data_IF_837081211355
#
_entry.id   IF_837081211355
#
_cell.length_a   1.000
_cell.length_b   1.000
_cell.length_c   1.000
_cell.angle_alpha   90.00
_cell.angle_beta   90.00
_cell.angle_gamma   90.00
#
_symmetry.space_group_name_H-M   'P 1'
#
loop_
_entity.id
_entity.type
_entity.pdbx_description
1 polymer ?
#
# COMPACT_ATOMS: atom_id res chain seq x y z
N UNK A 1 17.23 27.75 -3.09
CA UNK A 1 15.39 27.28 -2.64
C UNK A 1 15.40 26.42 -2.00
N UNK A 2 14.56 25.94 -1.03
CA UNK A 2 13.75 24.25 -0.28
C UNK A 2 13.20 23.75 -1.60
N UNK A 3 13.36 22.96 -2.19
CA UNK A 3 12.89 21.58 -2.96
C UNK A 3 11.29 20.81 -2.26
N UNK A 4 10.55 21.47 -3.11
CA UNK A 4 9.35 20.75 -2.47
C UNK A 4 9.24 19.26 -2.92
N UNK A 5 9.79 18.23 -1.84
CA UNK A 5 9.87 16.76 -2.14
C UNK A 5 8.26 16.27 -2.22
N UNK A 6 8.01 15.61 -3.11
CA UNK A 6 7.14 14.29 -3.19
C UNK A 6 6.28 13.78 -2.32
N UNK A 7 7.05 13.36 -1.26
CA UNK A 7 6.83 12.92 0.18
C UNK A 7 7.33 13.47 1.15
N UNK A 8 6.82 13.54 2.49
CA UNK A 8 7.12 14.39 3.35
C UNK A 8 6.65 13.42 4.59
N UNK A 9 6.92 12.80 5.81
CA UNK A 9 5.84 12.29 6.70
C UNK A 9 5.54 13.66 7.53
N UNK A 10 4.49 13.53 8.22
CA UNK A 10 4.02 14.04 9.05
C UNK A 10 4.60 13.96 10.81
N UNK A 11 5.78 14.49 10.64
CA UNK A 11 6.77 13.89 12.17
C UNK A 11 6.34 14.60 12.68
N UNK A 12 6.01 15.01 13.97
CA UNK A 12 5.37 16.02 15.29
C UNK A 12 6.42 15.75 16.24
N UNK A 13 5.68 16.65 17.26
CA UNK A 13 6.42 16.47 18.62
C UNK A 13 5.38 14.68 19.59
N UNK A 14 4.33 14.10 19.25
CA UNK A 14 3.82 13.16 19.37
C UNK A 14 4.51 12.40 18.80
N UNK A 15 5.01 12.35 17.74
CA UNK A 15 5.66 11.32 17.29
C UNK A 15 6.86 10.84 18.15
N UNK A 16 7.61 12.34 18.41
CA UNK A 16 8.97 12.52 19.10
C UNK A 16 9.15 11.89 20.14
N UNK A 17 7.72 12.36 21.18
CA UNK A 17 7.65 12.10 22.35
C UNK A 17 7.23 10.27 22.52
N UNK A 18 6.53 9.61 21.40
CA UNK A 18 6.28 8.18 21.72
C UNK A 18 7.36 7.55 21.20
N UNK A 19 8.17 7.91 20.36
CA UNK A 19 9.54 7.42 20.06
C UNK A 19 10.21 7.21 21.57
N UNK A 20 10.26 8.21 22.29
CA UNK A 20 11.19 8.69 23.30
C UNK A 20 10.73 7.21 24.26
N UNK A 21 9.66 7.60 24.30
CA UNK A 21 8.78 7.10 25.75
C UNK A 21 9.13 5.29 25.35
N UNK A 22 9.02 4.95 24.38
CA UNK A 22 9.09 3.71 23.68
C UNK A 22 10.89 3.14 23.99
N UNK A 23 11.73 4.19 24.06
CA UNK A 23 13.09 3.78 23.83
C UNK A 23 13.38 3.27 25.76
N UNK A 24 12.64 4.64 26.89
CA UNK A 24 12.60 4.77 27.89
C UNK A 24 12.30 3.56 28.61
N UNK A 25 11.11 2.66 27.65
CA UNK A 25 10.45 1.77 28.37
C UNK A 25 11.79 0.40 28.87
N UNK A 26 13.06 0.48 27.57
CA UNK A 26 13.86 -0.26 27.36
C UNK A 26 13.26 -1.56 26.67
N UNK A 27 12.25 -1.68 26.18
CA UNK A 27 11.76 -3.14 25.73
C UNK A 27 11.44 -2.82 24.33
N UNK A 28 12.47 -3.13 23.40
CA UNK A 28 12.59 -2.49 22.09
C UNK A 28 11.96 -3.40 20.81
N UNK A 29 12.14 -4.61 21.47
CA UNK A 29 11.66 -6.14 20.66
C UNK A 29 9.62 -5.75 20.28
N UNK A 30 9.31 -6.87 19.56
CA UNK A 30 7.62 -6.64 20.18
C UNK A 30 7.00 -6.94 21.11
N UNK A 31 6.39 -5.57 21.51
CA UNK A 31 5.82 -5.96 22.94
C UNK A 31 4.02 -5.03 22.73
N UNK A 32 4.03 -4.42 24.14
CA UNK A 32 2.83 -4.07 24.11
C UNK A 32 1.90 -2.31 23.72
N UNK A 33 3.39 -2.07 22.94
CA UNK A 33 3.00 -1.20 21.46
C UNK A 33 2.41 -1.69 19.86
N UNK A 34 3.11 -3.19 20.01
CA UNK A 34 2.72 -3.66 19.18
C UNK A 34 0.67 -3.96 18.77
N UNK A 35 0.71 -4.38 19.96
CA UNK A 35 -0.40 -4.72 20.35
C UNK A 35 -1.38 -3.06 20.12
N UNK A 36 -1.23 -2.43 20.77
CA UNK A 36 -1.99 -0.97 20.96
C UNK A 36 -1.50 -0.30 19.43
N UNK A 37 -0.58 -0.83 18.35
CA UNK A 37 -1.26 -0.58 17.12
C UNK A 37 -1.92 -1.68 16.19
N UNK A 38 -2.25 -2.65 16.92
CA UNK A 38 -3.06 -3.80 15.54
C UNK A 38 -4.03 -3.48 16.48
N UNK A 39 -4.47 -3.09 17.36
CA UNK A 39 -6.46 -2.17 18.17
C UNK A 39 -6.29 -0.83 17.22
N UNK A 40 -5.32 0.31 17.07
CA UNK A 40 -5.46 1.16 16.11
C UNK A 40 -6.25 0.60 15.01
N UNK A 41 -5.19 0.14 14.12
CA UNK A 41 -5.45 -0.23 12.55
C UNK A 41 -6.78 -1.24 12.34
N UNK A 42 -7.10 -1.96 13.54
CA UNK A 42 -8.54 -2.43 13.48
C UNK A 42 -9.59 -1.82 13.68
N UNK A 43 -9.41 -0.49 14.71
CA UNK A 43 -10.82 0.67 15.02
C UNK A 43 -11.27 1.43 13.57
N UNK A 44 -9.80 1.81 12.87
CA UNK A 44 -9.83 2.53 12.18
C UNK A 44 -10.32 1.97 10.35
N UNK A 45 -10.23 0.29 10.43
CA UNK A 45 -10.81 -0.54 9.57
C UNK A 45 -12.22 -1.24 10.23
N UNK A 46 -12.30 -0.64 11.51
CA UNK A 46 -13.99 -0.53 11.59
C UNK A 46 -14.73 -2.09 12.28
N UNK A 47 -13.02 -2.86 12.40
CA UNK A 47 -13.50 -4.39 12.36
C UNK A 47 -14.17 -4.94 14.05
N UNK A 48 -15.50 -5.15 13.91
CA UNK A 48 -16.21 -5.60 14.85
C UNK A 48 -15.41 -6.98 15.45
N UNK A 49 -15.66 -7.01 16.88
CA UNK A 49 -15.01 -8.31 17.46
C UNK A 49 -15.81 -9.67 17.34
N UNK A 50 -17.08 -9.39 16.43
CA UNK A 50 -17.84 -10.46 16.14
C UNK A 50 -17.77 -11.19 14.72
N UNK A 51 -16.71 -10.27 13.82
CA UNK A 51 -16.30 -10.25 12.48
C UNK A 51 -15.55 -11.67 12.54
N UNK A 52 -15.09 -11.99 13.14
CA UNK A 52 -13.68 -12.94 13.35
C UNK A 52 -12.47 -12.74 12.21
N UNK A 53 -12.24 -11.50 12.12
CA UNK A 53 -11.44 -10.30 11.56
C UNK A 53 -10.10 -9.50 12.55
N UNK A 54 -9.28 -10.27 12.38
CA UNK A 54 -8.04 -9.90 12.91
C UNK A 54 -6.46 -8.98 12.45
N UNK A 55 -5.86 -8.22 13.33
CA UNK A 55 -4.68 -7.83 12.31
C UNK A 55 -3.80 -8.14 12.94
N UNK A 56 -2.88 -8.23 12.07
CA UNK A 56 -1.16 -8.57 12.71
C UNK A 56 -0.21 -7.87 11.97
N UNK A 57 0.40 -7.33 12.69
CA UNK A 57 1.17 -6.02 12.45
C UNK A 57 2.72 -7.18 11.96
N UNK A 58 3.60 -6.93 11.29
CA UNK A 58 4.63 -6.84 10.90
C UNK A 58 5.62 -5.84 10.11
N UNK A 59 6.70 -5.94 10.15
CA UNK A 59 8.38 -5.04 9.83
C UNK A 59 8.01 -3.80 8.26
N UNK A 60 7.19 -4.80 8.01
CA UNK A 60 7.13 -3.83 6.27
C UNK A 60 5.92 -4.71 5.97
N UNK A 61 5.03 -3.47 4.37
CA UNK A 61 4.00 -3.72 3.94
C UNK A 61 4.77 -5.35 3.02
N UNK A 62 6.02 -5.61 2.85
CA UNK A 62 6.65 -6.46 1.81
C UNK A 62 6.31 -8.04 2.63
N UNK A 63 6.29 -7.62 4.03
CA UNK A 63 6.90 -8.98 4.59
C UNK A 63 4.85 -9.15 4.52
N UNK A 64 4.24 -8.10 5.15
CA UNK A 64 2.82 -8.82 4.17
C UNK A 64 2.33 -8.86 3.68
N UNK A 65 2.69 -8.74 2.18
CA UNK A 65 2.56 -9.52 1.02
C UNK A 65 3.16 -10.81 1.11
N UNK A 66 4.51 -10.77 1.60
CA UNK A 66 5.05 -12.64 1.33
C UNK A 66 4.23 -13.09 2.09
N UNK A 67 4.30 -13.30 3.25
CA UNK A 67 3.47 -13.71 4.44
C UNK A 67 2.09 -14.13 4.11
N UNK A 68 1.28 -12.86 3.58
CA UNK A 68 -0.05 -13.32 2.66
C UNK A 68 -0.01 -14.45 1.74
N UNK A 69 0.31 -14.15 1.05
CA UNK A 69 1.18 -15.01 -0.21
C UNK A 69 1.32 -16.66 0.42
N UNK A 70 2.04 -16.96 1.40
CA UNK A 70 2.70 -18.09 2.30
C UNK A 70 1.54 -18.77 3.01
N UNK A 71 0.17 -18.05 3.35
CA UNK A 71 -1.24 -18.18 4.27
C UNK A 71 -2.01 -18.72 3.30
N UNK A 72 -1.66 -18.10 1.92
CA UNK A 72 -2.66 -18.92 1.10
C UNK A 72 -2.19 -20.00 0.15
N UNK A 73 -0.97 -20.70 0.45
CA UNK A 73 -0.58 -21.21 -0.24
C UNK A 73 0.38 -21.58 -1.34
N UNK A 74 0.39 -20.31 -1.60
CA UNK A 74 1.79 -19.74 -2.85
C UNK A 74 2.84 -20.33 -2.63
N UNK A 75 2.85 -20.84 -3.89
CA UNK A 75 4.30 -21.80 -3.41
C UNK A 75 5.02 -21.88 -5.20
N UNK A 76 5.66 -23.04 -5.45
CA UNK A 76 6.55 -23.51 -6.47
C UNK A 76 6.07 -23.97 -7.46
N UNK A 77 5.93 -23.16 -8.39
CA UNK A 77 4.90 -23.96 -9.73
C UNK A 77 3.48 -23.41 -9.75
N UNK A 78 3.20 -22.42 -9.01
CA UNK A 78 2.12 -21.59 -9.15
C UNK A 78 2.15 -20.02 -9.46
N UNK A 79 0.94 -19.37 -10.32
CA UNK A 79 1.39 -18.12 -10.85
C UNK A 79 0.45 -17.75 -9.77
N UNK A 80 0.98 -16.55 -9.76
CA UNK A 80 0.32 -15.07 -8.83
C UNK A 80 -0.45 -14.00 -10.23
N UNK A 81 -1.72 -13.50 -10.45
CA UNK A 81 -1.70 -12.51 -11.06
C UNK A 81 -2.05 -11.29 -10.38
N UNK A 82 -1.08 -10.30 -11.55
CA UNK A 82 -0.93 -8.53 -10.70
C UNK A 82 -0.41 -7.49 -11.87
N UNK A 83 -0.80 -6.79 -11.91
CA UNK A 83 -0.92 -5.61 -13.08
C UNK A 83 0.47 -5.41 -12.89
N UNK A 84 0.71 -5.27 -14.11
CA UNK A 84 2.75 -4.79 -14.40
C UNK A 84 2.19 -3.07 -13.74
N UNK A 85 1.62 -2.54 -13.57
CA UNK A 85 1.82 -1.35 -13.32
C UNK A 85 1.64 -0.96 -11.81
N UNK A 86 2.31 -1.17 -11.01
CA UNK A 86 2.64 -2.06 -9.49
C UNK A 86 3.96 -1.72 -9.03
N UNK A 87 3.94 -1.55 -7.18
CA UNK A 87 5.34 -1.61 -7.00
C UNK A 87 5.69 -2.68 -7.20
N UNK A 88 7.39 -2.82 -7.54
CA UNK A 88 7.65 -3.95 -7.32
C UNK A 88 7.59 -5.28 -6.28
N UNK A 89 7.35 -4.49 -5.10
CA UNK A 89 7.26 -5.20 -3.76
C UNK A 89 6.48 -6.58 -3.76
N UNK A 90 5.25 -6.24 -4.78
CA UNK A 90 4.26 -7.84 -4.90
C UNK A 90 4.99 -8.54 -5.83
N UNK A 91 5.75 -7.93 -7.07
CA UNK A 91 6.26 -9.16 -7.73
C UNK A 91 7.99 -9.83 -7.12
N UNK A 92 7.95 -9.32 -6.04
CA UNK A 92 9.35 -9.65 -5.04
C UNK A 92 8.88 -10.60 -3.84
N UNK A 93 7.93 -10.48 -3.91
CA UNK A 93 7.29 -11.15 -2.86
C UNK A 93 6.79 -12.55 -3.66
N UNK A 94 6.00 -12.64 -4.42
CA UNK A 94 5.83 -13.86 -5.49
C UNK A 94 6.99 -14.73 -5.31
N UNK A 95 7.85 -13.82 -6.10
CA UNK A 95 9.27 -14.87 -6.37
C UNK A 95 9.93 -15.43 -4.91
N UNK A 96 9.64 -14.83 -4.00
CA UNK A 96 10.05 -15.14 -2.40
C UNK A 96 9.21 -16.37 -2.15
N UNK A 97 7.99 -16.61 -2.30
CA UNK A 97 7.35 -17.96 -2.39
C UNK A 97 7.70 -19.05 -3.61
N UNK A 98 8.69 -18.61 -4.42
CA UNK A 98 9.14 -19.45 -5.44
C UNK A 98 8.05 -19.76 -6.62
N UNK A 99 6.91 -18.51 -6.76
CA UNK A 99 5.80 -18.86 -7.76
C UNK A 99 6.32 -17.92 -8.85
N UNK A 100 5.57 -17.70 -9.73
CA UNK A 100 5.49 -17.11 -11.45
C UNK A 100 4.58 -16.05 -10.99
N UNK A 101 4.90 -14.71 -11.18
CA UNK A 101 4.18 -13.51 -11.67
C UNK A 101 3.43 -13.84 -13.15
N UNK A 102 2.50 -13.06 -13.00
CA UNK A 102 1.87 -13.22 -14.40
C UNK A 102 1.19 -11.66 -14.48
N UNK A 103 1.72 -10.87 -15.37
CA UNK A 103 1.01 -9.69 -15.62
C UNK A 103 0.15 -9.35 -16.52
N UNK A 104 -0.81 -8.53 -15.57
CA UNK A 104 -1.56 -8.16 -16.38
C UNK A 104 -1.87 -6.82 -16.86
N UNK A 105 -2.68 -6.15 -17.24
CA UNK A 105 -3.18 -4.92 -17.98
C UNK A 105 -4.09 -4.07 -16.43
N UNK A 106 -3.86 -2.95 -16.35
CA UNK A 106 -4.60 -1.77 -15.88
C UNK A 106 -5.99 -1.60 -16.55
N UNK A 107 -6.87 -0.94 -15.98
CA UNK A 107 -7.92 -0.03 -16.29
C UNK A 107 -7.66 1.47 -16.40
N UNK A 108 -7.95 1.99 -17.70
CA UNK A 108 -6.93 2.92 -17.81
C UNK A 108 -7.76 4.44 -17.14
N UNK A 109 -8.85 4.58 -16.73
CA UNK A 109 -9.52 5.64 -15.96
C UNK A 109 -9.13 5.25 -14.53
N UNK A 110 -9.03 4.09 -13.94
CA UNK A 110 -8.60 3.97 -12.15
C UNK A 110 -6.87 3.81 -12.31
N UNK A 111 -6.35 3.28 -13.14
CA UNK A 111 -5.08 2.52 -12.74
C UNK A 111 -5.29 1.24 -11.91
N UNK A 112 -5.96 1.00 -11.83
CA UNK A 112 -6.47 -0.31 -10.89
C UNK A 112 -6.55 -1.56 -11.72
N UNK A 113 -6.27 -2.73 -10.89
CA UNK A 113 -6.25 -4.26 -12.37
C UNK A 113 -7.77 -4.14 -13.46
N UNK A 114 -7.36 -4.47 -14.39
CA UNK A 114 -8.17 -4.73 -15.60
C UNK A 114 -9.00 -6.13 -15.13
N UNK A 115 -10.14 -6.61 -14.38
CA UNK A 115 -10.50 -7.59 -13.64
C UNK A 115 -10.57 -8.67 -14.92
N UNK A 116 -10.88 -7.83 -16.22
CA UNK A 116 -11.90 -8.51 -17.15
C UNK A 116 -10.71 -9.49 -17.81
N UNK A 117 -9.26 -9.04 -18.19
CA UNK A 117 -7.75 -9.09 -18.64
C UNK A 117 -7.40 -9.85 -17.52
N UNK A 118 -7.66 -9.74 -16.43
CA UNK A 118 -7.38 -10.99 -15.42
C UNK A 118 -7.81 -12.08 -15.46
N UNK A 119 -9.42 -12.43 -15.30
CA UNK A 119 -10.11 -13.55 -15.61
C UNK A 119 -9.28 -14.43 -16.81
N UNK A 120 -9.37 -13.65 -17.74
CA UNK A 120 -9.10 -13.96 -19.15
C UNK A 120 -7.74 -15.13 -19.06
N UNK A 121 -6.20 -14.36 -17.87
CA UNK A 121 -5.09 -14.83 -17.46
C UNK A 121 -5.32 -16.26 -16.71
N UNK A 122 -6.10 -16.58 -16.19
CA UNK A 122 -6.63 -17.68 -14.97
C UNK A 122 -6.29 -19.18 -15.69
N UNK A 123 -5.61 -19.61 -14.88
CA UNK A 123 -4.88 -21.46 -15.08
C UNK A 123 -5.51 -22.09 -14.61
N UNK A 124 -5.03 -23.70 -14.42
CA UNK A 124 -5.23 -24.46 -13.42
C UNK A 124 -4.00 -24.37 -12.06
N UNK A 125 -2.58 -23.47 -12.62
CA UNK A 125 -1.88 -22.83 -12.17
C UNK A 125 -2.02 -21.58 -11.43
N UNK A 126 -3.22 -20.93 -12.06
CA UNK A 126 -3.03 -19.40 -10.49
C UNK A 126 -3.82 -19.51 -9.44
N UNK A 127 -3.10 -19.21 -8.03
CA UNK A 127 -3.32 -19.56 -6.76
C UNK A 127 -4.21 -18.19 -6.61
N UNK A 128 -3.37 -16.64 -6.92
CA UNK A 128 -4.06 -15.51 -6.51
C UNK A 128 -4.16 -14.90 -7.32
N UNK A 129 -5.00 -13.78 -7.00
CA UNK A 129 -4.52 -11.96 -7.91
C UNK A 129 -4.55 -11.27 -6.60
N UNK A 130 -3.34 -10.24 -6.97
CA UNK A 130 -3.19 -9.40 -6.14
C UNK A 130 -4.19 -8.12 -6.93
N UNK A 131 -4.96 -7.70 -6.08
CA UNK A 131 -5.38 -6.78 -6.48
C UNK A 131 -5.19 -5.32 -5.57
N UNK A 132 -4.37 -4.49 -6.10
CA UNK A 132 -3.81 -3.02 -5.58
C UNK A 132 -4.49 -1.98 -5.70
N UNK A 133 -5.03 -1.22 -4.56
CA UNK A 133 -5.89 0.29 -4.93
C UNK A 133 -4.66 0.79 -4.90
N UNK A 134 -5.21 1.93 -6.64
CA UNK A 134 -3.90 2.62 -7.02
C UNK A 134 -4.19 3.85 -6.62
N UNK A 135 -3.69 5.01 -5.43
CA UNK A 135 -3.80 6.41 -5.09
C UNK A 135 -5.27 6.87 -4.95
N UNK A 136 -6.11 7.57 -5.09
CA UNK A 136 -7.02 7.63 -5.36
C UNK A 136 -8.79 6.68 -5.62
N UNK A 137 -8.20 5.78 -6.19
CA UNK A 137 -8.98 4.61 -6.84
C UNK A 137 -8.83 3.63 -6.00
N UNK A 138 -10.04 2.73 -5.63
CA UNK A 138 -10.23 1.34 -4.80
C UNK A 138 -10.79 0.65 -6.14
N UNK A 139 -9.83 -0.61 -6.05
CA UNK A 139 -10.48 -1.83 -6.86
C UNK A 139 -11.69 -1.81 -6.78
N UNK A 140 -12.47 -2.70 -8.00
CA UNK A 140 -13.72 -3.59 -7.56
C UNK A 140 -14.04 -4.24 -7.19
N UNK A 141 -13.93 -4.34 -5.47
CA UNK A 141 -14.21 -5.66 -4.51
C UNK A 141 -15.04 -6.44 -5.09
N UNK A 142 -16.22 -5.77 -5.56
CA UNK A 142 -17.18 -7.04 -5.75
C UNK A 142 -17.07 -7.54 -7.07
N UNK A 143 -17.11 -7.11 -8.17
CA UNK A 143 -16.39 -8.02 -9.45
C UNK A 143 -14.82 -8.73 -8.92
N UNK A 144 -14.02 -8.22 -8.00
CA UNK A 144 -13.11 -9.79 -7.42
C UNK A 144 -13.84 -10.22 -6.73
N UNK A 145 -14.61 -10.57 -6.09
CA UNK A 145 -15.27 -11.48 -5.11
C UNK A 145 -15.97 -12.73 -6.27
N UNK A 146 -16.49 -12.03 -6.79
CA UNK A 146 -17.75 -12.66 -7.80
C UNK A 146 -16.58 -13.76 -8.62
N UNK A 147 -15.47 -13.49 -8.95
CA UNK A 147 -14.61 -13.83 -9.41
C UNK A 147 -13.66 -14.99 -9.02
N UNK A 148 -13.58 -14.87 -7.45
CA UNK A 148 -13.07 -15.48 -6.75
C UNK A 148 -13.87 -16.75 -6.60
N UNK A 149 -15.57 -16.30 -6.28
CA UNK A 149 -16.16 -17.27 -5.97
C UNK A 149 -16.61 -18.41 -7.51
N UNK A 150 -16.13 -17.81 -8.49
CA UNK A 150 -16.35 -18.60 -9.96
C UNK A 150 -15.29 -19.07 -9.85
N UNK A 151 -13.73 -19.13 -9.46
CA UNK A 151 -13.20 -19.75 -10.15
C UNK A 151 -12.71 -20.65 -9.13
N UNK A 152 -12.94 -20.00 -7.42
CA UNK A 152 -11.88 -20.41 -6.55
C UNK A 152 -10.81 -20.09 -6.71
N UNK A 153 -9.97 -18.77 -7.41
CA UNK A 153 -9.01 -17.87 -7.48
C UNK A 153 -8.73 -17.15 -6.13
N UNK A 154 -8.28 -16.92 -5.04
CA UNK A 154 -8.51 -16.31 -4.25
C UNK A 154 -7.55 -15.02 -3.94
N UNK A 155 -8.52 -13.72 -3.53
CA UNK A 155 -7.39 -12.24 -4.03
C UNK A 155 -6.93 -11.90 -2.86
N UNK A 156 -5.70 -11.66 -3.18
CA UNK A 156 -4.71 -10.54 -1.83
C UNK A 156 -4.74 -9.11 -2.19
N UNK A 157 -5.96 -8.37 -0.89
CA UNK A 157 -6.25 -7.26 -1.50
C UNK A 157 -4.69 -6.52 -1.10
N UNK A 158 -3.86 -6.12 -1.86
CA UNK A 158 -2.76 -4.75 -1.54
C UNK A 158 -3.45 -3.31 -1.38
N UNK A 159 -3.73 -2.89 -0.04
CA UNK A 159 -3.92 -1.72 0.49
C UNK A 159 -3.38 -1.06 0.86
N UNK A 160 -2.09 -1.03 0.26
CA UNK A 160 -0.89 -0.33 0.60
C UNK A 160 -0.71 1.41 0.15
N UNK A 161 -1.81 1.94 -0.45
CA UNK A 161 -2.70 3.03 -0.52
C UNK A 161 -3.32 3.24 -0.68
N UNK A 162 -4.72 2.37 0.29
CA UNK A 162 -5.91 2.99 0.80
C UNK A 162 -5.85 3.05 2.51
N UNK A 163 -5.21 2.85 3.10
CA UNK A 163 -5.15 3.00 4.71
C UNK A 163 -5.93 4.17 5.08
N UNK A 164 -7.05 4.10 5.55
CA UNK A 164 -8.30 5.02 6.07
C UNK A 164 -9.32 5.63 5.03
N UNK A 165 -9.17 4.88 3.66
CA UNK A 165 -9.94 4.88 2.96
C UNK A 165 -11.36 4.34 2.94
N UNK A 166 -12.44 4.51 2.20
CA UNK A 166 -13.99 3.22 2.02
C UNK A 166 -14.18 3.17 0.89
N UNK A 167 -14.78 1.64 0.82
CA UNK A 167 -14.78 1.12 -0.43
C UNK A 167 -16.37 1.21 -0.21
N UNK A 168 -17.25 1.65 -1.24
CA UNK A 168 -19.03 2.51 -1.62
C UNK A 168 -19.52 2.23 0.26
N UNK A 169 -19.12 3.21 1.03
CA UNK A 169 -19.39 3.53 2.49
C UNK A 169 -18.63 2.88 3.90
N UNK A 170 -17.85 1.46 3.34
CA UNK A 170 -17.01 0.60 3.90
C UNK A 170 -15.55 1.00 4.43
N UNK A 171 -15.01 1.23 5.38
CA UNK A 171 -13.61 0.93 5.75
C UNK A 171 -12.82 0.04 4.99
N UNK A 172 -11.64 0.38 4.36
CA UNK A 172 -10.68 -0.87 3.10
C UNK A 172 -10.00 -1.57 4.69
N UNK A 173 -10.33 -2.81 4.49
CA UNK A 173 -9.70 -3.73 5.46
C UNK A 173 -10.59 -5.16 5.64
N UNK A 174 -11.83 -4.78 5.00
CA UNK A 174 -12.97 -6.08 5.54
C UNK A 174 -13.43 -6.65 4.03
N UNK A 175 -12.86 -6.15 2.88
CA UNK A 175 -13.57 -6.90 1.45
C UNK A 175 -13.31 -8.29 1.24
N UNK A 176 -12.02 -8.71 1.68
CA UNK A 176 -11.94 -10.13 1.12
C UNK A 176 -11.12 -11.02 2.52
N UNK A 177 -10.74 -12.19 2.26
CA UNK A 177 -9.82 -13.00 3.34
C UNK A 177 -8.63 -12.24 3.94
N UNK A 178 -7.72 -11.94 2.47
CA UNK A 178 -6.40 -11.10 3.42
C UNK A 178 -6.40 -9.60 2.87
N UNK A 179 -6.16 -8.82 3.35
CA UNK A 179 -6.11 -6.95 3.23
C UNK A 179 -4.33 -6.76 3.77
N UNK A 180 -3.68 -6.26 3.07
CA UNK A 180 -2.46 -6.04 3.47
C UNK A 180 -2.24 -4.07 3.74
N UNK A 181 -1.47 -4.07 4.30
CA UNK A 181 -1.38 -2.52 4.61
C UNK A 181 0.46 -2.33 4.37
N UNK A 182 0.59 -1.11 4.23
CA UNK A 182 1.95 -0.16 4.30
C UNK A 182 2.43 0.78 4.75
N UNK A 183 2.83 0.53 6.07
CA UNK A 183 3.09 1.71 6.81
C UNK A 183 4.98 2.62 6.56
N UNK A 184 5.51 2.56 5.28
CA UNK A 184 6.73 2.70 4.98
C UNK A 184 6.54 4.02 5.17
N UNK A 185 8.14 4.88 5.06
CA UNK A 185 8.29 6.16 5.72
C UNK A 185 7.69 7.29 4.40
N UNK A 186 6.87 6.67 3.26
CA UNK A 186 6.55 7.81 2.12
C UNK A 186 4.95 7.48 2.30
N UNK A 187 4.12 6.94 2.98
CA UNK A 187 2.73 6.57 3.22
C UNK A 187 1.90 7.45 3.97
N UNK A 188 0.56 7.57 3.86
CA UNK A 188 -0.11 8.29 4.35
C UNK A 188 0.17 8.41 6.26
N UNK A 189 -0.19 7.30 6.70
CA UNK A 189 0.63 7.32 8.08
C UNK A 189 2.12 6.59 7.87
N UNK A 190 2.57 6.79 8.93
CA UNK A 190 4.31 5.94 8.73
C UNK A 190 4.62 5.58 10.09
N UNK A 191 5.09 4.13 10.13
CA UNK A 191 6.02 3.40 11.61
C UNK A 191 7.00 3.68 11.26
N UNK A 192 7.84 4.68 10.23
CA UNK A 192 9.50 4.76 9.49
C UNK A 192 9.03 3.58 9.08
N UNK A 193 9.02 2.35 9.47
CA UNK A 193 8.83 0.80 8.61
C UNK A 193 8.16 0.11 9.15
N UNK A 194 6.85 -0.73 8.66
CA UNK A 194 5.56 -1.16 8.87
C UNK A 194 5.06 -1.67 7.87
N UNK A 195 4.09 -2.72 8.52
CA UNK A 195 2.88 -3.47 7.73
C UNK A 195 1.84 -4.10 8.23
N UNK A 196 0.95 -4.10 8.02
CA UNK A 196 -0.34 -5.27 8.70
C UNK A 196 -1.04 -5.57 7.92
N UNK A 197 -1.32 -7.25 8.17
CA UNK A 197 -2.06 -8.10 7.79
C UNK A 197 -3.61 -8.08 8.31
N UNK A 198 -4.62 -8.16 7.11
CA UNK A 198 -5.68 -8.44 7.91
C UNK A 198 -6.42 -9.60 7.85
N UNK A 199 -6.49 -10.57 8.37
CA UNK A 199 -7.19 -11.62 8.28
C UNK A 199 -8.24 -12.43 8.60
N UNK A 200 -9.10 -13.42 8.27
CA UNK A 200 -10.24 -13.63 8.82
C UNK A 200 -10.64 -14.75 9.81
N UNK A 201 -9.55 -15.52 10.23
CA UNK A 201 -9.28 -16.67 10.96
C UNK A 201 -8.54 -16.41 11.97
N UNK A 202 -9.10 -17.24 13.23
CA UNK A 202 -7.93 -17.36 14.33
C UNK A 202 -7.14 -18.51 14.56
N UNK A 203 -7.07 -18.99 13.69
CA UNK A 203 -6.21 -20.21 13.09
C UNK A 203 -4.86 -19.51 12.63
N UNK A 204 -5.18 -18.82 11.28
CA UNK A 204 -4.08 -17.82 10.87
C UNK A 204 -3.47 -16.88 11.38
N UNK A 205 -4.25 -16.53 12.75
CA UNK A 205 -3.49 -15.54 13.24
C UNK A 205 -2.29 -15.90 14.15
N UNK A 206 -2.78 -16.90 14.82
CA UNK A 206 -1.49 -17.87 15.16
C UNK A 206 -0.30 -18.08 14.40
N UNK A 207 -0.77 -18.64 13.45
CA UNK A 207 0.51 -19.51 12.18
C UNK A 207 1.07 -17.99 11.82
N UNK A 208 0.42 -16.87 11.67
CA UNK A 208 1.10 -15.60 11.20
C UNK A 208 1.59 -14.97 12.06
N UNK A 209 1.10 -15.28 13.54
CA UNK A 209 2.20 -14.37 14.97
C UNK A 209 3.50 -15.58 15.24
N UNK A 210 3.28 -16.96 14.86
CA UNK A 210 4.68 -17.78 14.48
C UNK A 210 5.13 -17.33 13.16
N UNK A 211 4.90 -17.38 12.28
CA UNK A 211 5.57 -16.89 10.98
C UNK A 211 6.54 -15.59 11.40
N UNK A 212 5.96 -14.16 11.53
CA UNK A 212 6.73 -12.82 11.94
C UNK A 212 7.72 -13.65 12.77
N UNK A 213 7.75 -14.52 13.25
CA UNK A 213 8.31 -14.90 14.64
C UNK A 213 9.89 -15.89 14.68
N UNK A 214 10.10 -16.40 13.05
CA UNK A 214 11.32 -17.06 12.96
C UNK A 214 10.49 -18.38 13.15
N UNK A 215 9.15 -18.61 13.06
CA UNK A 215 8.19 -19.86 13.48
C UNK A 215 8.06 -19.99 15.00
N UNK A 216 8.47 -19.65 16.00
CA UNK A 216 8.59 -19.67 17.27
C UNK A 216 6.66 -19.37 17.68
N UNK A 217 6.80 -20.75 18.49
CA UNK A 217 5.43 -20.69 18.72
C UNK A 217 4.99 -20.58 20.00
N UNK A 218 4.40 -19.42 20.22
CA UNK A 218 4.49 -18.69 22.03
C UNK A 218 2.55 -18.42 22.48
N UNK A 219 2.94 -18.56 23.26
CA UNK A 219 1.14 -18.00 24.17
C UNK A 219 1.16 -16.38 23.52
N UNK A 220 0.05 -16.03 23.00
CA UNK A 220 -0.14 -14.52 22.87
C UNK A 220 -0.15 -14.27 24.07
N UNK A 221 -0.16 -14.13 25.06
CA UNK A 221 0.24 -13.63 26.13
C UNK A 221 1.25 -12.93 26.26
N UNK A 222 2.29 -13.65 25.98
CA UNK A 222 3.92 -13.26 26.13
C UNK A 222 4.53 -12.25 24.97
N UNK A 223 3.59 -12.22 24.17
CA UNK A 223 4.21 -11.82 22.81
C UNK A 223 3.76 -10.53 23.12
N UNK A 224 2.68 -9.85 23.23
CA UNK A 224 2.33 -8.56 23.76
C UNK A 224 2.84 -7.76 25.40
N UNK A 225 3.57 -8.74 26.51
CA UNK A 225 4.00 -7.93 27.62
C UNK A 225 5.23 -7.90 27.78
N UNK A 226 6.08 -7.31 26.82
CA UNK A 226 7.21 -7.07 27.16
C UNK A 226 8.04 -7.76 27.96
N UNK A 227 7.84 -9.44 27.79
CA UNK A 227 8.54 -10.67 28.31
C UNK A 227 9.25 -11.71 27.35
N UNK A 228 10.33 -12.53 27.63
CA UNK A 228 10.59 -13.45 27.27
C UNK A 228 9.97 -14.85 27.14
N UNK A 229 9.03 -15.43 26.45
CA UNK A 229 9.24 -16.71 26.76
C UNK A 229 10.62 -17.51 26.02
N UNK A 230 11.28 -18.24 27.40
CA UNK A 230 12.71 -19.26 27.43
C UNK A 230 12.07 -20.51 26.79
N UNK A 231 10.69 -20.91 26.65
CA UNK A 231 10.70 -22.47 25.65
C UNK A 231 9.61 -22.07 24.66
N UNK A 232 9.92 -22.43 23.60
CA UNK A 232 8.95 -22.38 22.15
C UNK A 232 9.26 -23.88 21.65
N UNK A 233 8.57 -23.91 20.61
CA UNK A 233 8.59 -24.72 19.56
C UNK A 233 8.73 -24.25 17.84
N UNK A 234 9.28 -25.04 17.24
CA UNK A 234 9.22 -24.13 15.78
C UNK A 234 8.58 -24.75 15.28
N UNK A 235 7.18 -25.31 14.68
CA UNK A 235 6.70 -26.15 13.87
C UNK A 235 6.34 -26.24 12.42
N UNK A 236 7.08 -25.27 11.51
CA UNK A 236 7.27 -24.45 10.35
C UNK A 236 8.44 -23.16 10.06
N UNK A 237 8.43 -23.23 8.86
CA UNK A 237 9.47 -22.26 8.29
C UNK A 237 8.90 -20.58 8.58
N UNK A 238 9.36 -19.59 9.30
CA UNK A 238 9.23 -18.53 9.50
C UNK A 238 10.39 -17.32 9.54
N UNK A 239 9.83 -16.45 9.24
CA UNK A 239 10.40 -14.92 9.20
C UNK A 239 10.76 -14.06 10.35
N UNK A 240 12.00 -13.62 10.33
CA UNK A 240 12.10 -12.35 11.23
C UNK A 240 11.58 -11.31 11.22
N UNK A 241 9.86 -11.12 10.61
CA UNK A 241 9.29 -10.05 10.05
C UNK A 241 8.10 -9.20 10.88
N UNK A 242 8.54 -9.37 12.23
CA UNK A 242 7.73 -8.89 13.61
C UNK A 242 8.06 -7.05 13.60
N UNK A 243 6.85 -6.56 13.74
CA UNK A 243 7.42 -4.90 14.00
C UNK A 243 7.90 -4.87 15.63
N UNK A 244 8.76 -3.57 15.74
CA UNK A 244 9.41 -3.34 16.93
C UNK A 244 8.74 -2.62 18.06
N UNK A 245 8.29 -2.28 19.18
CA UNK A 245 7.60 -1.47 19.90
C UNK A 245 7.82 0.25 19.39
N UNK A 246 9.25 0.21 19.17
CA UNK A 246 9.87 1.73 18.74
C UNK A 246 8.57 1.82 17.13
N UNK A 247 8.77 1.60 16.58
CA UNK A 247 7.71 1.25 14.96
C UNK A 247 6.66 1.67 15.06
N UNK A 248 5.77 0.76 16.57
CA UNK A 248 4.86 0.17 16.34
C UNK A 248 4.09 1.84 17.08
N UNK A 249 5.42 2.62 18.05
CA UNK A 249 4.73 3.53 18.98
C UNK A 249 4.50 4.67 18.49
N UNK A 250 5.25 4.93 17.26
CA UNK A 250 5.15 6.09 16.62
C UNK A 250 3.92 5.82 15.13
N UNK A 251 3.33 4.35 14.93
CA UNK A 251 2.14 4.05 14.14
C UNK A 251 1.60 4.60 14.89
N UNK A 252 0.98 4.37 16.20
CA UNK A 252 -0.16 4.83 17.01
C UNK A 252 -0.48 6.09 17.53
N UNK A 253 0.63 7.22 17.56
CA UNK A 253 0.74 8.54 17.23
C UNK A 253 0.55 8.86 15.97
N UNK A 254 0.90 8.05 15.20
CA UNK A 254 0.28 8.79 13.65
C UNK A 254 -1.16 8.23 13.14
N UNK A 255 -1.48 6.81 13.68
CA UNK A 255 -3.12 6.90 13.55
C UNK A 255 -3.79 7.71 14.14
N UNK A 256 -3.45 7.86 15.40
CA UNK A 256 -4.57 9.42 16.21
C UNK A 256 -4.58 10.85 15.74
N UNK A 257 -4.08 10.82 14.17
CA UNK A 257 -4.30 11.85 13.45
C UNK A 257 -4.78 11.50 12.15
N UNK A 258 -4.73 10.74 11.94
CA UNK A 258 -5.89 9.93 10.71
C UNK A 258 -6.67 11.23 9.92
N UNK A 259 -7.80 11.76 10.85
CA UNK A 259 -8.50 12.61 10.24
C UNK A 259 -8.05 13.91 9.90
N UNK A 260 -7.32 14.56 10.33
CA UNK A 260 -6.13 15.89 10.30
C UNK A 260 -4.97 15.14 8.98
N UNK A 261 -4.92 13.97 9.09
CA UNK A 261 -3.74 14.12 7.74
C UNK A 261 -4.73 13.83 6.59
N UNK A 262 -5.86 13.16 6.64
CA UNK A 262 -6.88 13.05 5.16
C UNK A 262 -7.26 13.78 4.85
N UNK A 263 -7.76 14.69 5.50
CA UNK A 263 -8.26 15.50 5.11
C UNK A 263 -7.26 17.14 4.82
N UNK A 264 -6.01 17.06 5.05
CA UNK A 264 -5.06 18.26 4.26
C UNK A 264 -4.76 17.24 3.24
N UNK A 265 -4.34 16.13 3.06
CA UNK A 265 -4.56 15.56 1.53
C UNK A 265 -5.81 15.31 0.93
N UNK A 266 -7.25 15.40 1.07
CA UNK A 266 -7.92 15.62 0.33
C UNK A 266 -8.17 17.31 0.09
N UNK A 267 -7.99 18.23 0.58
CA UNK A 267 -7.68 19.55 0.42
C UNK A 267 -7.29 19.83 -0.81
N UNK A 268 -6.00 19.58 -0.79
CA UNK A 268 -4.35 19.38 -1.62
C UNK A 268 -5.09 19.11 -3.35
N UNK A 269 -5.60 17.74 -3.07
CA UNK A 269 -6.27 16.80 -4.22
C UNK A 269 -7.42 17.76 -4.90
N UNK A 270 -8.35 18.29 -4.49
CA UNK A 270 -9.38 19.05 -4.60
C UNK A 270 -8.73 20.41 -5.48
N UNK A 271 -7.96 21.03 -4.06
CA UNK A 271 -6.93 22.02 -5.07
C UNK A 271 -6.64 21.36 -6.06
N UNK A 272 -5.64 20.95 -6.44
CA UNK A 272 -4.71 20.37 -7.79
C UNK A 272 -6.02 20.41 -9.19
N UNK A 273 -7.33 18.93 -8.87
CA UNK A 273 -8.25 19.18 -9.46
C UNK A 273 -8.61 20.25 -10.01
N UNK A 274 -9.43 21.21 -9.73
CA UNK A 274 -9.94 22.35 -9.88
C UNK A 274 -9.14 23.47 -10.37
N UNK A 275 -7.88 23.41 -10.03
CA UNK A 275 -6.90 24.26 -11.17
C UNK A 275 -6.19 23.28 -12.35
N UNK A 276 -5.93 22.00 -12.61
CA UNK A 276 -5.63 21.50 -13.53
C UNK A 276 -6.32 20.67 -14.46
N UNK A 277 -7.52 20.37 -14.20
CA UNK A 277 -8.21 19.88 -15.24
C UNK A 277 -9.05 20.55 -16.35
N UNK A 278 -8.45 22.11 -15.93
CA UNK A 278 -8.87 23.06 -17.34
C UNK A 278 -7.55 22.95 -18.28
N UNK A 279 -6.19 22.07 -18.22
CA UNK A 279 -5.00 22.04 -19.44
C UNK A 279 -5.39 20.84 -20.49
N UNK A 280 -5.79 21.50 -21.50
CA UNK A 280 -6.03 19.75 -22.12
C UNK A 280 -4.86 19.17 -23.06
N UNK A 281 -3.75 19.74 -22.68
CA UNK A 281 -2.60 18.43 -22.27
C UNK A 281 -2.49 17.90 -21.81
N UNK A 282 -2.51 17.71 -20.52
CA UNK A 282 -2.81 16.99 -19.54
C UNK A 282 -4.48 16.48 -18.91
N UNK A 283 -3.74 15.37 -18.19
CA UNK A 283 -4.97 14.84 -17.68
C UNK A 283 -4.12 14.41 -16.16
N UNK A 284 -5.56 14.39 -15.36
CA UNK A 284 -6.13 14.01 -13.66
C UNK A 284 -6.83 13.37 -12.97
N UNK A 285 -6.90 12.64 -12.11
CA UNK A 285 -7.58 11.51 -11.97
C UNK A 285 -8.59 12.49 -11.58
N UNK A 286 -10.14 11.64 -11.89
CA UNK A 286 -11.81 12.15 -11.98
C UNK A 286 -12.02 11.34 -10.63
N UNK A 287 -12.19 11.32 -9.27
CA UNK A 287 -12.27 10.78 -8.38
C UNK A 287 -13.08 11.12 -7.40
N UNK A 288 -13.90 10.81 -6.40
CA UNK A 288 -14.40 11.38 -4.90
C UNK A 288 -13.64 10.84 -4.33
N UNK A 289 -12.87 12.58 -3.59
CA UNK A 289 -12.07 12.48 -2.86
C UNK A 289 -12.27 12.32 -1.50
N UNK A 290 -13.47 12.35 -1.24
CA UNK A 290 -14.28 12.28 0.25
C UNK A 290 -14.33 10.77 0.79
N UNK A 291 -13.88 9.85 -0.60
CA UNK A 291 -14.09 8.41 -0.11
C UNK A 291 -12.34 8.18 0.67
N UNK A 292 -11.66 9.13 0.30
CA UNK A 292 -10.11 7.83 0.62
C UNK A 292 -8.85 9.25 0.99
N UNK A 293 -8.32 8.39 1.70
CA UNK A 293 -7.08 8.84 2.21
C UNK A 293 -5.70 8.86 0.94
N UNK A 294 -6.16 9.92 0.01
CA UNK A 294 -4.86 10.07 -0.90
C UNK A 294 -3.47 9.77 -0.40
N UNK A 295 -2.71 8.93 -1.25
CA UNK A 295 -1.20 8.56 -1.18
C UNK A 295 -0.53 9.36 -1.81
N UNK A 296 -1.11 9.75 -2.95
CA UNK A 296 -0.09 10.19 -4.43
C UNK A 296 -1.32 10.96 -5.05
N UNK A 297 -0.76 12.15 -5.94
CA UNK A 297 -1.76 12.89 -6.48
C UNK A 297 -0.61 12.99 -8.43
N UNK A 298 -1.31 12.47 -9.29
CA UNK A 298 -0.98 12.48 -10.44
C UNK A 298 -1.26 13.14 -11.59
N UNK A 299 -0.57 13.09 -12.63
CA UNK A 299 -0.77 13.60 -13.68
C UNK A 299 -0.58 12.97 -14.71
N UNK A 300 -1.35 12.83 -16.15
CA UNK A 300 -0.98 12.04 -16.94
C UNK A 300 -0.88 13.36 -18.54
N UNK A 301 0.48 13.24 -18.73
CA UNK A 301 1.01 14.06 -20.08
C UNK A 301 0.95 13.42 -21.32
N UNK A 302 -0.45 13.60 -22.28
CA UNK A 302 -1.09 13.10 -23.72
C UNK A 302 -0.27 13.84 -24.35
N UNK A 303 0.82 14.77 -24.77
CA UNK A 303 1.37 14.96 -26.01
C UNK A 303 2.58 14.12 -26.05
N UNK A 304 3.42 13.37 -25.01
CA UNK A 304 4.82 12.96 -24.99
C UNK A 304 5.82 13.58 -24.23
N UNK A 305 5.27 14.87 -23.44
CA UNK A 305 6.31 15.62 -22.55
C UNK A 305 6.41 15.03 -21.17
N UNK A 306 6.30 14.56 -21.00
CA UNK A 306 6.20 13.94 -19.41
C UNK A 306 7.63 14.50 -18.86
N UNK A 307 8.86 14.28 -19.40
CA UNK A 307 10.06 14.01 -19.06
C UNK A 307 10.36 15.33 -19.20
N UNK A 308 10.49 16.47 -19.75
CA UNK A 308 10.39 17.82 -19.99
C UNK A 308 9.30 18.94 -19.24
N UNK A 309 8.54 18.29 -18.94
CA UNK A 309 7.81 18.79 -17.72
C UNK A 309 8.12 18.60 -16.13
N UNK A 310 8.81 17.07 -16.49
CA UNK A 310 9.49 16.76 -15.03
C UNK A 310 10.79 17.67 -14.83
N UNK A 311 11.88 18.03 -16.25
CA UNK A 311 12.97 19.03 -16.11
C UNK A 311 12.54 20.53 -15.76
N UNK A 312 11.16 20.76 -16.19
CA UNK A 312 10.44 22.20 -16.01
C UNK A 312 10.25 22.08 -14.61
N UNK A 313 9.82 21.48 -13.79
CA UNK A 313 9.35 21.72 -12.44
C UNK A 313 10.40 21.48 -11.20
N UNK A 314 11.54 20.67 -11.74
CA UNK A 314 12.48 20.69 -11.17
C UNK A 314 13.54 21.92 -10.95
N UNK A 315 13.05 22.82 -12.24
CA UNK A 315 14.32 24.04 -11.63
C UNK A 315 13.24 25.02 -11.33
N UNK A 316 12.11 24.74 -11.22
CA UNK A 316 11.28 25.94 -10.56
C UNK A 316 11.33 25.36 -9.29
N UNK A 317 12.14 23.95 -8.43
CA UNK A 317 12.22 23.89 -7.00
C UNK A 317 11.32 23.22 -6.66
N UNK A 318 10.61 22.52 -7.57
CA UNK A 318 9.32 21.20 -7.13
C UNK A 318 10.04 19.51 -8.07
N UNK A 319 9.69 18.91 -6.88
CA UNK A 319 10.18 17.06 -6.97
C UNK A 319 8.95 16.85 -7.88
N UNK A 320 9.41 15.64 -8.41
CA UNK A 320 8.30 14.52 -9.11
C UNK A 320 8.51 13.60 -9.38
N UNK A 321 7.49 12.45 -9.02
CA UNK A 321 7.79 11.41 -8.96
C UNK A 321 7.26 10.37 -10.30
N UNK A 322 7.64 9.42 -10.55
CA UNK A 322 6.73 8.00 -11.60
C UNK A 322 6.44 7.15 -11.29
N UNK A 323 5.14 6.36 -10.32
CA UNK A 323 4.66 5.62 -9.58
C UNK A 323 3.63 5.06 -10.49
N UNK A 324 3.93 4.08 -11.26
CA UNK A 324 5.31 3.13 -11.09
C UNK A 324 5.92 2.78 -12.45
N UNK A 325 6.76 2.27 -12.21
CA UNK A 325 7.59 1.95 -13.83
C UNK A 325 6.79 0.27 -14.10
N UNK A 326 6.53 -0.22 -15.30
CA UNK A 326 6.49 -1.43 -15.63
C UNK A 326 6.62 -2.59 -15.44
N UNK A 327 6.27 -3.47 -14.04
CA UNK A 327 6.85 -4.55 -13.84
C UNK A 327 7.70 -5.29 -14.63
N UNK A 328 7.00 -5.89 -16.41
CA UNK A 328 7.39 -6.60 -17.21
C UNK A 328 8.81 -6.04 -17.77
N UNK A 329 9.04 -4.98 -17.77
CA UNK A 329 9.89 -4.01 -18.04
C UNK A 329 11.33 -4.20 -17.49
N UNK A 330 11.13 -4.90 -15.90
CA UNK A 330 12.60 -5.19 -15.35
C UNK A 330 13.27 -6.16 -15.74
N UNK A 331 14.53 -6.41 -15.99
CA UNK A 331 14.76 -7.34 -15.92
C UNK A 331 14.85 -8.68 -16.00
N UNK A 332 15.11 -9.05 -14.56
CA UNK A 332 14.02 -9.77 -13.08
C UNK A 332 13.07 -10.67 -14.25
N UNK A 333 12.59 -9.57 -14.68
CA UNK A 333 10.42 -10.09 -14.69
C UNK A 333 10.10 -10.79 -16.84
N UNK A 334 11.29 -9.84 -16.93
CA UNK A 334 10.79 -9.72 -18.99
C UNK A 334 10.44 -10.75 -19.23
N UNK A 335 10.71 -12.13 -19.04
CA UNK A 335 10.13 -13.38 -19.40
C UNK A 335 8.88 -13.94 -18.46
N UNK A 336 8.57 -13.31 -17.31
CA UNK A 336 7.32 -13.54 -16.90
C UNK A 336 6.16 -13.65 -17.73
N UNK A 337 5.01 -14.81 -17.63
CA UNK A 337 3.86 -14.66 -18.91
C UNK A 337 3.02 -13.02 -18.24
N UNK A 338 2.67 -12.55 -19.58
CA UNK A 338 2.05 -11.30 -19.10
C UNK A 338 0.81 -11.93 -20.52
N UNK A 339 -0.45 -10.74 -20.31
CA UNK A 339 -1.85 -10.50 -21.27
C UNK A 339 -0.65 -9.61 -22.30
N UNK A 340 -1.96 -8.70 -23.30
CA UNK A 340 -1.68 -7.31 -23.77
C UNK A 340 -1.28 -6.67 -22.50
N UNK A 341 -0.82 -5.49 -22.66
CA UNK A 341 -0.29 -4.24 -21.33
C UNK A 341 -0.34 -2.86 -22.17
N UNK A 342 -1.30 -2.95 -23.32
CA UNK A 342 -1.34 -1.81 -24.11
C UNK A 342 -1.60 -0.30 -23.17
N UNK A 343 -2.60 -0.50 -22.33
CA UNK A 343 -2.59 0.70 -21.44
C UNK A 343 -1.80 0.63 -20.13
N UNK A 344 -0.92 -0.07 -19.64
CA UNK A 344 0.37 -0.09 -18.56
C UNK A 344 1.32 0.03 -19.75
N UNK A 345 1.42 0.44 -20.54
CA UNK A 345 2.70 0.67 -22.06
C UNK A 345 2.58 2.45 -22.36
N UNK A 346 1.04 2.74 -22.59
CA UNK A 346 0.97 3.98 -22.40
C UNK A 346 0.90 4.60 -21.46
N UNK A 347 0.42 4.47 -19.76
CA UNK A 347 0.09 5.13 -18.61
C UNK A 347 1.60 5.39 -18.34
N UNK A 348 3.02 4.27 -18.34
CA UNK A 348 4.21 4.17 -17.56
C UNK A 348 4.51 5.77 -18.57
N UNK A 349 4.49 5.96 -19.46
CA UNK A 349 5.46 7.25 -20.41
C UNK A 349 4.74 8.47 -20.29
N UNK A 350 3.34 8.58 -19.80
CA UNK A 350 2.52 9.44 -19.63
C UNK A 350 2.72 10.31 -18.14
N UNK A 351 2.55 9.09 -17.20
CA UNK A 351 1.91 9.66 -15.16
C UNK A 351 3.92 10.27 -14.83
N UNK A 352 3.12 11.32 -14.06
CA UNK A 352 3.68 11.78 -13.18
C UNK A 352 3.19 12.40 -11.99
N UNK A 353 3.34 11.80 -10.94
CA UNK A 353 3.42 12.09 -9.45
C UNK A 353 3.94 13.47 -9.29
N UNK A 354 2.47 14.05 -8.15
CA UNK A 354 3.18 15.26 -7.82
C UNK A 354 3.07 15.08 -6.35
N UNK A 355 3.63 16.20 -5.60
CA UNK A 355 3.97 16.60 -4.78
C UNK A 355 2.53 15.92 -3.99
N UNK A 356 2.39 15.09 -3.07
CA UNK A 356 1.37 15.06 -1.69
C UNK A 356 1.90 14.75 -0.03
N UNK A 357 1.31 15.71 0.60
CA UNK A 357 1.82 15.52 2.18
C UNK A 357 1.26 16.35 3.08
N UNK A 358 0.77 15.76 4.34
CA UNK A 358 0.08 16.54 5.22
C UNK A 358 0.51 18.16 5.58
N UNK A 359 2.27 17.77 5.34
CA UNK A 359 2.44 19.64 5.85
C UNK A 359 2.78 20.20 4.14
N UNK A 360 2.50 20.18 3.30
CA UNK A 360 1.76 21.12 2.30
C UNK A 360 1.17 22.63 2.49
N UNK A 361 1.75 23.59 2.58
CA UNK A 361 0.79 25.01 3.03
C UNK A 361 0.20 25.36 1.54
N UNK A 362 -0.61 26.46 1.64
CA UNK A 362 -1.18 27.34 0.37
C UNK A 362 -0.04 28.01 -0.61
N UNK A 363 1.46 28.26 -0.24
CA UNK A 363 2.55 28.75 -1.14
C UNK A 363 3.05 27.67 -1.70
N UNK A 364 3.21 26.47 -1.21
CA UNK A 364 3.79 24.87 -1.90
C UNK A 364 2.71 24.90 -2.92
N UNK A 365 1.35 25.00 -2.97
CA UNK A 365 0.38 24.61 -3.93
C UNK A 365 0.48 25.33 -5.06
N UNK A 366 0.70 27.05 -4.65
CA UNK A 366 0.15 27.78 -5.83
C UNK A 366 1.72 27.46 -6.79
N UNK A 367 2.82 26.81 -6.09
CA UNK A 367 4.13 27.30 -6.73
C UNK A 367 4.19 26.01 -7.84
N UNK A 368 3.65 24.63 -7.01
CA UNK A 368 3.53 23.70 -8.13
C UNK A 368 2.47 24.13 -9.26
N UNK A 369 1.22 24.17 -8.98
CA UNK A 369 0.52 24.64 -9.20
C UNK A 369 0.73 25.53 -11.60
N UNK A 370 1.39 26.99 -10.41
CA UNK A 370 2.05 28.08 -11.38
C UNK A 370 3.23 27.25 -12.16
N UNK A 371 3.93 26.35 -11.48
CA UNK A 371 5.37 26.16 -12.25
C UNK A 371 4.42 25.06 -13.56
N UNK A 372 3.44 24.51 -13.32
CA UNK A 372 2.94 23.40 -14.66
C UNK A 372 2.61 23.98 -15.29
N UNK A 373 1.29 25.26 -15.15
CA UNK A 373 0.65 26.30 -16.20
C UNK A 373 2.11 27.34 -16.69
N UNK A 374 3.14 27.22 -16.09
CA UNK A 374 4.33 27.83 -17.24
C UNK A 374 4.80 27.11 -18.15
N UNK A 375 4.67 25.63 -17.33
CA UNK A 375 5.37 24.69 -19.14
C UNK A 375 4.30 25.30 -20.51
N UNK A 376 5.28 24.87 -21.72
CA UNK A 376 4.51 25.27 -22.66
C UNK A 376 4.68 23.83 -23.47
N UNK A 377 3.43 23.35 -23.60
CA UNK A 377 4.01 22.09 -24.35
C UNK A 377 4.32 22.06 -25.66
#
# INVERSE_FOLDING_TARGET
MNQIPVFKPLIEKEEIAAAVESLELGWLGMGSYVKQFEEAVAEVCQLSPDSNKHVVAVSTGHAALHLSLLMMGVGPGDEVITPSFNNAADFQAIRACGAEPVFVDIDEDTLCIDITKAEELITAKTKCIIAMDYDVFICDHDSLAEISLRTGVSILHDAAHSFGSSYKGRPIGNQHQYTIFSFDPVKTITCIDGGAIIVNNEEAVKRLQAKRLIGMTQPAAHMYTNSRAWTYDIEELGFRYHMSNLHAAIGVSQINKIDEIRRSRQEACKHYHAQLTSLEWLDAPNSDFDDVNPFLYYIRMLNGQRDDLRKHMKKCGVDTGIHWQAGHSFSFFRNCRRGPLEVTERIVQQILSLPLHSKMNPDDLNLIISSIKSFRP
#
